data_IF_223167406059
#
_entry.id   IF_223167406059
#
_cell.length_a   1.000
_cell.length_b   1.000
_cell.length_c   1.000
_cell.angle_alpha   90.00
_cell.angle_beta   90.00
_cell.angle_gamma   90.00
#
_symmetry.space_group_name_H-M   'P 1'
#
loop_
_entity.id
_entity.type
_entity.pdbx_description
1 polymer ?
#
# COMPACT_ATOMS: atom_id res chain seq x y z
N UNK A 1 108.50 -36.13 -13.90
CA UNK A 1 107.41 -36.64 -13.70
C UNK A 1 106.61 -35.46 -12.60
N UNK A 2 107.39 -33.72 -12.39
CA UNK A 2 106.95 -32.88 -11.59
C UNK A 2 106.45 -31.27 -12.95
N UNK A 3 106.11 -31.30 -13.78
CA UNK A 3 105.10 -30.65 -14.96
C UNK A 3 104.05 -30.76 -14.87
N UNK A 4 103.83 -31.63 -14.89
CA UNK A 4 102.04 -32.18 -15.21
C UNK A 4 101.35 -32.19 -14.41
N UNK A 5 101.20 -31.44 -12.78
CA UNK A 5 100.51 -31.14 -11.49
C UNK A 5 100.26 -30.03 -11.56
N UNK A 6 100.91 -28.68 -12.15
CA UNK A 6 101.10 -27.39 -12.00
C UNK A 6 100.07 -26.98 -13.44
N UNK A 7 100.23 -27.37 -14.21
CA UNK A 7 99.01 -27.07 -15.44
C UNK A 7 97.69 -27.21 -14.89
N UNK A 8 97.74 -28.96 -14.61
CA UNK A 8 96.11 -28.64 -14.16
C UNK A 8 95.10 -28.48 -12.39
N UNK A 9 96.67 -27.82 -11.68
CA UNK A 9 95.89 -26.73 -10.96
C UNK A 9 95.65 -25.52 -11.04
N UNK A 10 96.03 -25.13 -12.34
CA UNK A 10 95.86 -23.76 -12.58
C UNK A 10 94.47 -23.54 -13.69
N UNK A 11 94.31 -24.55 -14.51
CA UNK A 11 92.81 -25.33 -14.67
C UNK A 11 91.36 -25.75 -14.42
N UNK A 12 92.34 -26.11 -12.69
CA UNK A 12 91.10 -26.21 -11.95
C UNK A 12 90.55 -25.47 -11.32
N UNK A 13 91.66 -24.09 -11.09
CA UNK A 13 91.57 -22.74 -10.51
C UNK A 13 90.60 -21.68 -11.45
N UNK A 14 90.77 -21.76 -12.63
CA UNK A 14 90.04 -21.37 -13.59
C UNK A 14 88.97 -21.50 -14.05
N UNK A 15 88.45 -23.23 -13.93
CA UNK A 15 87.35 -23.58 -14.01
C UNK A 15 86.29 -23.12 -12.63
N UNK A 16 86.64 -23.05 -11.74
CA UNK A 16 86.06 -22.54 -10.61
C UNK A 16 85.39 -21.62 -10.30
N UNK A 17 86.13 -20.07 -10.84
CA UNK A 17 85.87 -19.21 -11.32
C UNK A 17 85.27 -19.08 -12.12
N UNK A 18 85.25 -19.54 -13.31
CA UNK A 18 84.21 -18.96 -14.13
C UNK A 18 82.76 -19.55 -13.91
N UNK A 19 82.56 -20.63 -13.08
CA UNK A 19 81.88 -21.47 -12.70
C UNK A 19 81.17 -20.23 -11.68
N UNK A 20 82.19 -19.84 -10.61
CA UNK A 20 80.98 -19.23 -9.49
C UNK A 20 80.72 -17.47 -9.63
N UNK A 21 81.35 -17.31 -11.21
CA UNK A 21 81.08 -15.65 -11.59
C UNK A 21 79.77 -16.02 -12.42
N UNK A 22 79.09 -17.29 -13.46
CA UNK A 22 78.19 -17.92 -13.90
C UNK A 22 76.65 -18.00 -12.59
N UNK A 23 76.93 -18.72 -11.99
CA UNK A 23 76.40 -18.90 -10.60
C UNK A 23 75.80 -17.22 -10.36
N UNK A 24 76.95 -16.46 -9.88
CA UNK A 24 76.86 -15.24 -9.20
C UNK A 24 75.75 -14.35 -10.41
N UNK A 25 75.76 -14.59 -11.68
CA UNK A 25 74.71 -13.40 -12.24
C UNK A 25 73.69 -14.44 -12.20
N UNK A 26 73.68 -15.72 -12.19
CA UNK A 26 71.79 -16.50 -12.32
C UNK A 26 71.58 -16.54 -11.19
N UNK A 27 72.11 -16.28 -9.82
CA UNK A 27 71.77 -15.47 -8.67
C UNK A 27 71.22 -14.04 -8.68
N UNK A 28 71.62 -12.85 -9.30
CA UNK A 28 71.74 -12.11 -9.39
C UNK A 28 70.31 -11.74 -10.29
N UNK A 29 70.63 -12.54 -10.97
CA UNK A 29 68.69 -12.21 -12.12
C UNK A 29 67.54 -12.96 -11.49
N UNK A 30 67.87 -14.26 -10.81
CA UNK A 30 66.33 -15.20 -9.88
C UNK A 30 66.24 -13.93 -9.04
N UNK A 31 67.11 -12.92 -8.11
CA UNK A 31 66.84 -12.29 -7.04
C UNK A 31 66.31 -11.05 -7.50
N UNK A 32 66.20 -10.13 -8.92
CA UNK A 32 65.78 -9.05 -9.70
C UNK A 32 64.77 -10.23 -10.12
N UNK A 33 64.34 -10.93 -10.46
CA UNK A 33 62.84 -11.71 -10.88
C UNK A 33 61.77 -11.72 -9.54
N UNK A 34 62.77 -12.25 -8.98
CA UNK A 34 62.00 -12.16 -7.45
C UNK A 34 61.24 -10.91 -6.55
N UNK A 35 62.58 -10.15 -6.86
CA UNK A 35 62.00 -8.93 -6.33
C UNK A 35 61.07 -7.80 -7.22
N UNK A 36 60.82 -8.19 -8.82
CA UNK A 36 60.19 -7.56 -9.47
C UNK A 36 58.31 -8.12 -9.32
N UNK A 37 59.09 -9.73 -8.76
CA UNK A 37 57.69 -10.27 -8.64
C UNK A 37 56.78 -9.71 -7.32
N UNK A 38 58.26 -9.71 -6.15
CA UNK A 38 57.17 -9.02 -5.26
C UNK A 38 56.92 -7.49 -5.01
N UNK A 39 57.13 -6.81 -5.99
CA UNK A 39 57.26 -5.06 -5.82
C UNK A 39 55.53 -5.50 -7.08
N UNK A 40 55.36 -5.86 -8.04
CA UNK A 40 54.20 -6.24 -8.52
C UNK A 40 53.11 -6.76 -7.64
N UNK A 41 53.27 -8.08 -6.58
CA UNK A 41 52.40 -8.25 -5.80
C UNK A 41 52.12 -7.14 -5.14
N UNK A 42 52.94 -6.66 -4.22
CA UNK A 42 52.82 -5.05 -3.57
C UNK A 42 51.84 -3.90 -4.25
N UNK A 43 51.94 -3.92 -5.70
CA UNK A 43 51.33 -2.93 -6.16
C UNK A 43 50.30 -3.46 -6.74
N UNK A 44 49.83 -4.88 -6.84
CA UNK A 44 48.17 -5.27 -6.56
C UNK A 44 47.41 -5.06 -5.66
N UNK A 45 48.29 -5.63 -4.38
CA UNK A 45 47.49 -5.64 -3.34
C UNK A 45 47.64 -3.82 -3.04
N UNK A 46 47.67 -3.10 -3.02
CA UNK A 46 47.58 -1.95 -2.93
C UNK A 46 46.52 -1.32 -3.49
N UNK A 47 46.24 -2.19 -4.73
CA UNK A 47 45.19 -1.41 -5.82
C UNK A 47 44.34 -2.06 -5.09
N UNK A 48 44.08 -3.17 -4.79
CA UNK A 48 43.21 -3.66 -4.89
C UNK A 48 42.53 -3.57 -3.41
N UNK A 49 43.10 -3.01 -2.54
CA UNK A 49 42.57 -2.14 -1.21
C UNK A 49 42.34 -0.69 -1.66
N UNK A 50 42.56 -0.10 -2.38
CA UNK A 50 41.83 1.16 -3.01
C UNK A 50 40.76 0.89 -4.07
N UNK A 51 40.52 0.12 -4.33
CA UNK A 51 39.29 -0.59 -5.01
C UNK A 51 38.56 -1.08 -4.19
N UNK A 52 38.38 -1.83 -3.34
CA UNK A 52 37.78 -2.27 -1.83
C UNK A 52 36.99 -0.67 -1.11
N UNK A 53 38.39 0.37 -0.69
CA UNK A 53 37.55 1.37 -0.43
C UNK A 53 36.89 2.02 -1.32
N UNK A 54 36.86 1.88 -2.12
CA UNK A 54 36.05 2.84 -3.48
C UNK A 54 34.82 1.97 -3.56
N UNK A 55 34.43 0.92 -3.77
CA UNK A 55 33.55 -0.04 -3.94
C UNK A 55 32.44 0.41 -2.33
N UNK A 56 33.32 0.40 -1.78
CA UNK A 56 32.96 0.70 -0.35
C UNK A 56 31.42 1.87 0.16
N UNK A 57 32.64 2.78 -0.26
CA UNK A 57 32.01 4.06 -0.75
C UNK A 57 30.78 4.05 -1.67
N UNK A 58 31.01 3.43 -2.48
CA UNK A 58 29.65 3.21 -3.50
C UNK A 58 28.57 2.91 -3.02
N UNK A 59 29.00 1.49 -2.00
CA UNK A 59 27.93 0.86 -1.75
C UNK A 59 26.81 1.61 -0.18
N UNK A 60 27.87 2.58 0.34
CA UNK A 60 27.19 3.44 1.34
C UNK A 60 26.34 4.52 0.57
N UNK A 61 27.01 5.13 -0.41
CA UNK A 61 25.59 6.00 -1.15
C UNK A 61 24.50 5.15 -1.42
N UNK A 62 24.68 4.00 -2.37
CA UNK A 62 23.85 3.45 -2.95
C UNK A 62 23.13 2.82 -2.02
N UNK A 63 23.33 3.00 -0.41
CA UNK A 63 22.79 2.06 0.56
C UNK A 63 22.00 3.21 0.89
N UNK A 64 22.15 4.83 1.05
CA UNK A 64 21.69 5.70 1.47
C UNK A 64 20.12 6.33 0.67
N UNK A 65 21.01 6.23 -0.79
CA UNK A 65 19.68 6.36 -1.83
C UNK A 65 19.00 5.65 -1.80
N UNK A 66 18.91 4.27 -1.49
CA UNK A 66 18.00 2.70 -1.69
C UNK A 66 17.07 3.15 -0.40
N UNK A 67 17.89 3.98 1.11
CA UNK A 67 16.82 3.91 1.90
C UNK A 67 16.07 5.14 2.15
N UNK A 68 16.49 6.28 1.39
CA UNK A 68 15.67 7.39 0.93
C UNK A 68 14.51 7.72 0.55
N UNK A 69 14.84 6.00 -0.52
CA UNK A 69 13.75 5.91 -1.93
C UNK A 69 12.46 5.20 -1.34
N UNK A 70 12.99 4.00 -0.03
CA UNK A 70 12.09 3.58 0.62
C UNK A 70 11.41 3.96 1.77
N UNK A 71 11.78 5.06 2.08
CA UNK A 71 11.44 6.20 2.78
C UNK A 71 10.15 6.99 2.52
N UNK A 72 10.28 7.28 1.26
CA UNK A 72 9.55 8.08 0.71
C UNK A 72 8.39 7.05 0.01
N UNK A 73 8.60 5.93 -0.16
CA UNK A 73 7.91 5.07 -0.66
C UNK A 73 6.91 4.93 0.32
N UNK A 74 7.38 4.69 1.44
CA UNK A 74 6.28 4.56 2.37
C UNK A 74 5.51 5.40 2.98
N UNK A 75 5.85 6.73 2.85
CA UNK A 75 5.38 8.01 2.98
C UNK A 75 4.17 7.78 2.30
N UNK A 76 4.43 7.84 0.82
CA UNK A 76 3.79 7.79 -0.17
C UNK A 76 2.23 6.70 0.05
N UNK A 77 2.71 5.83 0.44
CA UNK A 77 1.30 4.50 0.29
C UNK A 77 1.23 5.07 1.89
N UNK A 78 1.70 5.57 2.79
CA UNK A 78 1.00 5.67 4.17
C UNK A 78 -0.20 6.71 4.09
N UNK A 79 0.10 8.23 3.01
CA UNK A 79 -0.38 9.12 2.92
C UNK A 79 -1.74 8.63 1.82
N UNK A 80 -1.43 7.44 0.97
CA UNK A 80 -2.59 6.87 0.14
C UNK A 80 -3.57 6.03 1.49
N UNK A 81 -3.43 5.37 2.53
CA UNK A 81 -3.68 4.62 2.87
C UNK A 81 -4.61 5.09 4.11
N UNK A 82 -4.40 6.36 4.98
CA UNK A 82 -4.85 7.41 5.28
C UNK A 82 -6.15 8.14 4.80
N UNK A 83 -5.87 8.37 3.38
CA UNK A 83 -6.64 8.75 2.22
C UNK A 83 -7.72 7.94 2.54
N UNK A 84 -7.01 6.50 2.20
CA UNK A 84 -8.54 5.27 1.74
C UNK A 84 -9.14 5.37 3.10
N UNK A 85 -8.57 5.51 4.34
CA UNK A 85 -9.03 5.03 5.40
C UNK A 85 -10.24 6.48 6.02
N UNK A 86 -9.77 7.82 5.89
CA UNK A 86 -10.85 8.63 5.49
C UNK A 86 -12.05 8.71 5.18
N UNK A 87 -12.05 8.04 3.47
CA UNK A 87 -13.21 7.86 2.60
C UNK A 87 -13.60 6.64 2.66
N UNK A 88 -13.42 5.79 4.02
CA UNK A 88 -13.77 4.55 3.92
C UNK A 88 -14.97 3.82 5.00
N UNK A 89 -15.87 3.57 4.98
CA UNK A 89 -16.63 2.88 6.38
C UNK A 89 -16.85 1.95 5.99
N UNK A 90 -17.40 1.01 7.40
CA UNK A 90 -17.44 -0.78 7.70
C UNK A 90 -19.45 -0.05 7.73
N UNK A 91 -20.17 -1.05 6.93
CA UNK A 91 -21.57 -0.77 6.50
C UNK A 91 -21.86 -2.28 6.64
N UNK A 92 -23.48 -2.90 6.93
CA UNK A 92 -23.72 -4.16 7.20
C UNK A 92 -24.36 -4.57 5.48
N UNK A 93 -23.60 -4.98 4.92
CA UNK A 93 -23.77 -5.70 3.79
C UNK A 93 -24.30 -7.09 3.87
N UNK A 94 -25.60 -7.15 2.72
CA UNK A 94 -26.44 -8.18 2.60
C UNK A 94 -25.60 -8.91 1.45
N UNK A 95 -24.53 -10.19 1.68
CA UNK A 95 -24.36 -11.23 0.94
C UNK A 95 -25.48 -12.49 -0.06
N UNK A 96 -24.99 -12.65 -0.59
CA UNK A 96 -25.44 -13.67 -1.81
C UNK A 96 -26.25 -14.79 -1.28
N UNK A 97 -25.89 -15.48 0.26
CA UNK A 97 -26.20 -16.33 0.97
C UNK A 97 -27.62 -15.98 2.22
N UNK A 98 -27.97 -14.76 1.99
CA UNK A 98 -28.68 -14.12 2.54
C UNK A 98 -28.48 -13.04 4.12
N UNK A 99 -26.97 -13.32 4.36
CA UNK A 99 -26.19 -13.32 5.58
C UNK A 99 -26.14 -12.01 5.95
N UNK A 100 -25.95 -11.13 6.66
CA UNK A 100 -25.46 -9.44 6.72
C UNK A 100 -23.96 -9.30 7.31
N UNK A 101 -23.10 -9.15 6.57
CA UNK A 101 -21.68 -8.93 7.60
C UNK A 101 -21.20 -7.68 7.17
N UNK A 102 -20.54 -6.91 8.20
CA UNK A 102 -19.84 -5.43 8.18
C UNK A 102 -18.85 -5.51 7.70
N UNK A 103 -18.74 -4.89 6.45
CA UNK A 103 -17.39 -4.47 5.51
C UNK A 103 -17.43 -3.05 5.52
N UNK A 104 -16.26 -3.04 4.67
CA UNK A 104 -15.29 -1.89 4.80
C UNK A 104 -15.82 -1.71 3.16
N UNK A 105 -16.31 -0.60 2.76
CA UNK A 105 -16.39 -0.05 1.48
C UNK A 105 -15.64 1.44 1.27
N UNK A 106 -15.19 1.34 0.61
CA UNK A 106 -14.61 2.50 -0.06
C UNK A 106 -15.47 3.82 -0.61
N UNK A 107 -15.38 5.38 -0.58
CA UNK A 107 -16.16 5.93 -1.49
C UNK A 107 -14.84 6.88 -1.77
N UNK A 108 -15.30 7.35 -3.48
CA UNK A 108 -14.70 8.49 -3.66
C UNK A 108 -15.55 10.17 -3.19
N UNK A 109 -14.33 10.52 -2.80
CA UNK A 109 -14.34 12.22 -2.15
C UNK A 109 -15.41 12.77 -3.22
N UNK A 110 -16.22 13.54 -2.83
CA UNK A 110 -17.03 14.53 -4.00
C UNK A 110 -17.77 15.68 -2.96
N UNK A 111 -17.65 15.82 -2.19
CA UNK A 111 -17.63 17.15 -1.40
C UNK A 111 -16.22 17.80 -1.71
N UNK A 112 -16.23 19.35 -1.74
CA UNK A 112 -15.21 20.07 -2.47
C UNK A 112 -15.32 21.77 -1.07
N UNK A 113 -14.24 21.85 -0.35
CA UNK A 113 -14.18 22.97 0.33
C UNK A 113 -13.38 24.01 -0.74
N UNK A 114 -14.14 25.47 -0.91
CA UNK A 114 -13.34 26.27 -1.56
C UNK A 114 -11.76 26.59 -0.39
N UNK A 115 -12.34 26.09 0.70
CA UNK A 115 -11.36 27.10 1.86
C UNK A 115 -10.00 25.69 2.01
N UNK A 116 -10.30 24.89 1.24
CA UNK A 116 -9.23 23.90 0.93
C UNK A 116 -9.25 22.46 2.29
N UNK A 117 -10.94 22.92 3.07
CA UNK A 117 -10.84 21.54 4.20
C UNK A 117 -11.05 20.19 3.00
N UNK A 118 -11.01 19.42 3.92
CA UNK A 118 -10.83 18.24 3.44
C UNK A 118 -12.30 17.28 4.15
N UNK A 119 -13.17 16.51 3.09
CA UNK A 119 -14.08 15.88 3.52
C UNK A 119 -13.82 14.25 4.40
N UNK A 120 -14.53 13.66 4.93
CA UNK A 120 -14.57 12.50 5.28
C UNK A 120 -15.82 11.85 5.62
N UNK A 121 -15.81 10.28 5.53
CA UNK A 121 -17.01 9.43 5.82
C UNK A 121 -17.41 9.51 6.94
N UNK A 122 -18.82 9.39 7.19
CA UNK A 122 -19.03 9.14 8.65
C UNK A 122 -19.88 8.10 8.63
N UNK A 123 -20.39 7.23 9.03
CA UNK A 123 -21.63 6.51 8.99
C UNK A 123 -22.33 6.60 10.41
N UNK A 124 -23.81 6.77 10.71
CA UNK A 124 -24.48 6.78 11.38
C UNK A 124 -25.70 6.48 11.29
N UNK A 125 -26.15 5.86 13.01
CA UNK A 125 -27.53 5.23 12.82
C UNK A 125 -29.16 5.97 13.34
N UNK A 126 -30.01 5.79 12.57
CA UNK A 126 -30.92 6.77 12.89
C UNK A 126 -32.33 6.25 12.77
N UNK A 127 -33.18 6.56 13.94
CA UNK A 127 -34.71 5.78 14.04
C UNK A 127 -35.59 6.85 13.07
N UNK A 128 -36.10 6.23 12.93
CA UNK A 128 -37.81 6.21 12.32
C UNK A 128 -38.80 7.13 13.21
N UNK A 129 -39.32 8.02 12.87
CA UNK A 129 -38.77 9.06 11.95
C UNK A 129 -38.15 9.83 11.76
N UNK A 130 -36.83 10.02 10.76
CA UNK A 130 -35.57 10.83 11.29
C UNK A 130 -35.89 11.95 11.49
N UNK A 131 -36.54 12.69 10.73
CA UNK A 131 -36.86 14.64 11.02
C UNK A 131 -35.63 15.03 10.29
N UNK A 132 -35.56 14.91 9.41
CA UNK A 132 -34.54 15.69 8.51
C UNK A 132 -35.02 15.98 7.11
N UNK A 133 -34.83 17.11 6.32
CA UNK A 133 -35.17 17.21 4.94
C UNK A 133 -34.35 17.04 3.63
N UNK A 134 -34.21 16.24 2.51
CA UNK A 134 -33.55 15.88 1.94
C UNK A 134 -33.20 17.16 0.52
N UNK A 135 -32.36 17.07 0.22
CA UNK A 135 -32.39 18.10 -1.10
C UNK A 135 -31.58 17.67 -2.18
N UNK A 136 -31.45 18.11 -3.25
CA UNK A 136 -30.89 17.35 -4.29
C UNK A 136 -29.64 19.15 -5.13
N UNK A 137 -28.61 18.51 -4.52
CA UNK A 137 -27.22 19.39 -4.95
C UNK A 137 -27.50 20.43 -5.83
N UNK A 138 -27.44 21.85 -5.87
CA UNK A 138 -27.85 22.77 -7.47
C UNK A 138 -26.78 22.66 -8.73
N UNK A 139 -25.70 22.42 -7.90
CA UNK A 139 -24.68 22.62 -9.08
C UNK A 139 -23.75 21.02 -9.78
N UNK A 140 -24.61 20.03 -8.92
CA UNK A 140 -23.84 18.45 -8.87
C UNK A 140 -25.10 17.44 -9.24
N UNK A 141 -25.65 17.03 -10.11
CA UNK A 141 -26.93 16.39 -10.28
C UNK A 141 -26.47 14.88 -10.01
N UNK A 142 -27.67 14.18 -9.58
CA UNK A 142 -27.39 13.26 -8.61
C UNK A 142 -26.62 13.10 -7.19
N UNK A 143 -25.95 14.07 -6.55
CA UNK A 143 -25.67 14.44 -5.56
C UNK A 143 -27.19 14.43 -4.13
N UNK A 144 -27.58 14.11 -3.35
CA UNK A 144 -28.36 14.39 -2.16
C UNK A 144 -27.90 14.34 -0.85
N UNK A 145 -28.36 16.35 -0.80
CA UNK A 145 -27.57 17.04 0.45
C UNK A 145 -28.74 16.68 1.46
N UNK A 146 -28.26 16.71 3.22
CA UNK A 146 -29.19 17.20 4.24
C UNK A 146 -29.26 18.95 4.37
N UNK A 147 -30.83 19.16 3.69
CA UNK A 147 -30.99 20.79 3.81
C UNK A 147 -31.59 20.81 4.75
N UNK A 148 -32.19 20.77 5.63
CA UNK A 148 -32.90 20.92 7.09
C UNK A 148 -32.65 19.74 8.28
N UNK A 149 -32.66 19.99 9.23
CA UNK A 149 -32.85 18.95 10.47
C UNK A 149 -33.73 19.56 11.31
N UNK A 150 -34.80 18.84 11.38
CA UNK A 150 -35.70 19.50 12.92
C UNK A 150 -35.01 19.27 14.35
N UNK A 151 -35.16 20.19 15.13
CA UNK A 151 -34.32 20.07 16.84
C UNK A 151 -35.25 19.25 17.25
N UNK A 152 -34.11 18.64 17.83
CA UNK A 152 -34.68 17.23 19.17
C UNK A 152 -34.99 16.13 18.14
N UNK A 153 -34.91 15.89 16.58
CA UNK A 153 -35.19 14.82 15.49
C UNK A 153 -34.05 14.18 15.91
N UNK A 154 -34.22 12.48 15.79
CA UNK A 154 -33.63 11.56 15.65
C UNK A 154 -32.62 11.69 14.60
N UNK A 155 -32.34 12.38 13.67
CA UNK A 155 -31.48 12.60 12.96
C UNK A 155 -30.22 13.37 13.31
N UNK A 156 -30.35 14.40 14.31
CA UNK A 156 -29.66 15.44 14.79
C UNK A 156 -29.21 14.66 15.85
N UNK A 157 -30.34 13.62 16.57
CA UNK A 157 -29.14 12.95 17.76
C UNK A 157 -28.43 11.88 17.76
N UNK A 158 -28.65 11.56 15.92
CA UNK A 158 -27.77 10.61 15.06
C UNK A 158 -26.40 11.39 14.69
N UNK A 159 -26.43 12.47 15.36
CA UNK A 159 -24.98 13.17 14.58
C UNK A 159 -25.06 13.75 13.24
N UNK A 160 -26.40 13.76 12.41
CA UNK A 160 -26.46 14.13 11.28
C UNK A 160 -26.55 15.74 11.25
N UNK A 161 -25.35 16.44 9.95
CA UNK A 161 -25.87 17.98 10.28
C UNK A 161 -26.05 18.57 8.26
N UNK A 162 -26.76 19.27 8.89
CA UNK A 162 -26.70 20.56 7.44
C UNK A 162 -25.62 20.45 6.78
N UNK A 163 -26.21 20.10 5.66
CA UNK A 163 -24.72 20.24 4.62
C UNK A 163 -23.99 18.75 4.17
N UNK A 164 -24.60 18.12 4.64
CA UNK A 164 -24.00 16.58 4.54
C UNK A 164 -24.59 15.90 3.51
N UNK A 165 -23.74 15.38 3.01
CA UNK A 165 -24.24 14.60 1.49
C UNK A 165 -24.20 13.05 1.70
N UNK A 166 -25.28 12.65 1.23
CA UNK A 166 -25.77 11.06 1.71
C UNK A 166 -25.19 10.45 0.14
N UNK A 167 -24.39 9.26 0.90
CA UNK A 167 -23.70 8.31 -0.14
C UNK A 167 -24.48 7.06 -0.25
N UNK A 168 -24.48 6.81 0.81
CA UNK A 168 -25.33 5.26 0.96
C UNK A 168 -26.44 4.98 2.46
N UNK A 169 -27.56 4.53 2.02
CA UNK A 169 -27.73 4.25 2.93
C UNK A 169 -28.62 2.20 3.29
N UNK A 170 -29.24 2.15 4.14
CA UNK A 170 -29.75 0.71 4.13
C UNK A 170 -31.23 1.35 3.76
N UNK A 171 -31.39 0.24 2.59
CA UNK A 171 -33.19 -0.26 2.10
C UNK A 171 -33.57 -1.63 2.36
N UNK A 172 -35.06 -1.64 2.14
CA UNK A 172 -35.43 -3.05 2.60
C UNK A 172 -36.31 -3.08 1.29
N UNK A 173 -36.04 -4.47 0.58
CA UNK A 173 -37.00 -4.77 -0.34
C UNK A 173 -37.70 -6.14 -0.57
N UNK A 174 -38.81 -6.65 -0.84
CA UNK A 174 -39.79 -7.71 -0.96
C UNK A 174 -39.10 -8.26 -1.58
N UNK A 175 -38.27 -9.67 -1.48
CA UNK A 175 -37.56 -10.75 -2.15
C UNK A 175 -38.38 -12.10 -2.00
N UNK A 176 -38.60 -12.78 -3.29
CA UNK A 176 -39.60 -13.71 -3.10
C UNK A 176 -38.90 -15.06 -2.84
N UNK A 177 -38.31 -15.73 -1.54
CA UNK A 177 -37.93 -16.93 -1.32
C UNK A 177 -38.54 -17.99 -1.69
N UNK A 178 -38.08 -19.07 -2.40
CA UNK A 178 -38.65 -20.31 -2.59
C UNK A 178 -37.78 -21.35 -2.12
N UNK A 179 -38.13 -21.52 -1.08
CA UNK A 179 -37.40 -23.27 -0.46
C UNK A 179 -37.39 -23.90 -1.46
N UNK A 180 -36.39 -24.64 -1.56
CA UNK A 180 -36.03 -26.18 -2.65
C UNK A 180 -36.98 -26.75 -2.48
N UNK A 181 -37.53 -27.47 -1.28
CA UNK A 181 -38.28 -28.57 -1.50
C UNK A 181 -39.86 -28.03 -1.82
N UNK A 182 -40.19 -26.26 -1.60
CA UNK A 182 -41.73 -26.18 -1.90
C UNK A 182 -41.71 -26.10 -3.56
N UNK A 183 -40.10 -26.15 -4.35
CA UNK A 183 -40.44 -25.84 -5.75
C UNK A 183 -40.91 -27.54 -6.17
N UNK A 184 -40.47 -28.56 -5.77
CA UNK A 184 -40.57 -30.08 -5.99
C UNK A 184 -42.14 -30.39 -5.48
N UNK A 185 -42.80 -29.53 -4.89
CA UNK A 185 -44.52 -30.09 -3.91
C UNK A 185 -45.40 -28.64 -4.36
N UNK A 186 -44.82 -27.86 -5.56
CA UNK A 186 -45.99 -26.84 -6.12
C UNK A 186 -45.98 -25.81 -5.13
N UNK A 187 -45.68 -25.42 -3.95
CA UNK A 187 -45.06 -24.15 -2.97
C UNK A 187 -45.29 -22.92 -3.89
N UNK A 188 -46.16 -21.88 -3.22
CA UNK A 188 -46.48 -20.68 -3.41
C UNK A 188 -45.23 -20.44 -2.57
N UNK A 189 -43.86 -19.47 -3.41
CA UNK A 189 -43.12 -18.93 -2.81
C UNK A 189 -43.47 -17.74 -1.29
N UNK A 190 -42.66 -17.95 -0.19
CA UNK A 190 -42.85 -16.52 0.35
C UNK A 190 -42.47 -15.25 0.43
N UNK A 191 -43.04 -13.83 0.21
CA UNK A 191 -42.73 -12.86 -0.03
C UNK A 191 -41.68 -12.38 1.90
N UNK A 192 -40.02 -12.21 1.38
CA UNK A 192 -39.76 -12.04 2.35
C UNK A 192 -38.92 -10.65 2.37
N UNK A 193 -39.12 -9.82 3.69
CA UNK A 193 -38.10 -8.39 3.41
C UNK A 193 -36.77 -9.00 3.63
N UNK A 194 -35.94 -8.63 2.64
CA UNK A 194 -34.82 -7.92 2.90
C UNK A 194 -33.76 -6.71 2.99
N UNK A 195 -32.98 -6.36 3.72
CA UNK A 195 -32.61 -4.92 4.15
C UNK A 195 -30.98 -5.03 3.56
N UNK A 196 -30.70 -3.87 2.53
CA UNK A 196 -29.61 -4.07 1.79
C UNK A 196 -28.47 -2.68 2.04
N UNK A 197 -27.37 -2.36 1.71
CA UNK A 197 -27.11 -1.38 1.24
C UNK A 197 -27.19 -0.69 0.11
N UNK A 198 -27.61 0.25 0.33
CA UNK A 198 -27.96 0.92 -1.20
C UNK A 198 -27.32 2.15 -1.32
N UNK A 199 -26.54 2.22 -2.33
CA UNK A 199 -25.40 3.58 -2.79
C UNK A 199 -26.61 4.56 -3.18
N UNK A 200 -26.34 5.69 -3.34
CA UNK A 200 -27.24 6.70 -3.21
C UNK A 200 -26.53 7.70 -4.66
N UNK A 201 -24.98 7.46 -4.54
CA UNK A 201 -24.17 8.13 -5.83
C UNK A 201 -25.16 7.82 -7.08
N UNK A 202 -24.64 8.81 -7.63
CA UNK A 202 -25.59 9.33 -9.08
C UNK A 202 -26.98 8.35 -9.08
N UNK A 203 -28.13 8.78 -8.66
CA UNK A 203 -29.27 8.07 -8.47
C UNK A 203 -30.19 9.34 -8.46
N UNK A 204 -31.25 9.11 -8.80
CA UNK A 204 -32.05 10.03 -9.13
C UNK A 204 -32.75 9.83 -7.70
N UNK A 205 -32.95 11.66 -7.07
CA UNK A 205 -33.55 11.70 -5.75
C UNK A 205 -34.63 11.41 -5.39
N UNK A 206 -35.61 11.01 -6.25
CA UNK A 206 -36.80 10.06 -6.13
C UNK A 206 -36.65 8.58 -5.39
N UNK A 207 -35.23 8.17 -6.77
CA UNK A 207 -35.12 6.57 -5.66
C UNK A 207 -34.01 6.59 -4.53
N UNK A 208 -33.75 7.91 -4.47
CA UNK A 208 -33.39 7.85 -3.46
C UNK A 208 -33.85 7.98 -1.58
N UNK A 209 -35.06 8.98 -1.94
CA UNK A 209 -36.04 9.20 -1.24
C UNK A 209 -36.95 7.91 -0.78
N UNK A 210 -37.44 6.75 -2.31
CA UNK A 210 -37.53 5.85 -2.10
C UNK A 210 -36.69 5.03 -1.29
N UNK A 211 -35.79 4.62 -1.06
CA UNK A 211 -34.70 3.54 -0.70
C UNK A 211 -35.06 4.13 0.74
N UNK A 212 -34.54 5.40 1.16
CA UNK A 212 -34.94 5.55 2.53
C UNK A 212 -36.10 5.63 3.42
N UNK A 213 -37.36 5.72 2.68
CA UNK A 213 -38.51 5.88 3.30
C UNK A 213 -39.01 4.40 3.46
N UNK A 214 -38.21 3.53 2.34
CA UNK A 214 -38.21 1.52 2.69
C UNK A 214 -37.99 1.32 3.37
N UNK A 215 -37.42 1.75 4.57
CA UNK A 215 -37.03 1.54 6.21
C UNK A 215 -38.24 1.19 6.62
N UNK A 216 -39.12 1.68 6.54
CA UNK A 216 -40.34 1.57 7.33
C UNK A 216 -40.94 0.45 7.19
N UNK A 217 -40.45 -0.88 6.55
CA UNK A 217 -41.04 -1.75 6.25
C UNK A 217 -39.85 -2.95 7.01
N UNK A 218 -39.10 -2.53 7.64
CA UNK A 218 -38.35 -3.36 8.34
C UNK A 218 -39.21 -4.07 9.48
N UNK A 219 -39.56 -5.51 9.69
CA UNK A 219 -40.42 -6.36 10.46
C UNK A 219 -39.69 -5.49 11.85
N UNK A 220 -38.29 -5.98 11.87
CA UNK A 220 -37.80 -5.74 13.21
C UNK A 220 -37.48 -4.27 13.54
N UNK A 221 -38.22 -3.12 13.14
CA UNK A 221 -38.30 -1.95 13.25
C UNK A 221 -36.49 -1.18 13.77
N UNK A 222 -35.69 -1.99 13.16
CA UNK A 222 -34.42 -1.50 13.30
C UNK A 222 -33.90 -0.40 12.78
N UNK A 223 -32.80 0.59 13.69
CA UNK A 223 -32.57 2.10 13.09
C UNK A 223 -32.11 1.91 11.35
N UNK A 224 -32.47 2.72 10.49
CA UNK A 224 -31.56 2.69 9.31
C UNK A 224 -29.79 3.21 9.78
N UNK A 225 -29.22 2.87 8.61
CA UNK A 225 -27.43 3.19 8.36
C UNK A 225 -27.58 4.29 7.15
N UNK A 226 -27.17 5.48 7.82
CA UNK A 226 -26.82 6.16 6.78
C UNK A 226 -25.48 6.57 6.67
N UNK A 227 -24.45 6.52 5.53
CA UNK A 227 -23.64 6.87 4.89
C UNK A 227 -23.62 8.09 4.17
N UNK A 228 -22.91 9.10 5.20
CA UNK A 228 -23.06 10.68 4.67
C UNK A 228 -21.23 11.08 5.02
N UNK A 229 -20.80 11.89 3.74
CA UNK A 229 -19.72 12.87 3.16
C UNK A 229 -20.06 13.72 4.25
N UNK A 230 -18.84 14.23 5.17
CA UNK A 230 -18.92 15.88 5.68
C UNK A 230 -17.84 16.45 5.31
N UNK A 231 -18.04 17.92 4.90
CA UNK A 231 -16.47 19.03 5.26
C UNK A 231 -16.17 19.11 6.67
N UNK A 232 -14.84 18.36 6.92
CA UNK A 232 -14.05 18.82 8.50
C UNK A 232 -14.56 20.57 8.53
N UNK A 233 -14.79 20.30 10.02
CA UNK A 233 -14.98 21.56 10.69
C UNK A 233 -13.62 22.39 11.05
#
# INVERSE_FOLDING_TARGET
>A
MKLYLSILAAAHSAHAFISSNSMYESRKMILSLSKNAEDEAQALLEKAEKLRKEVESIQEVKREENQKLEEERQAVVKEKEELRMRYSAEVPILKGDGSVQMERCDFSPRLKSDDGKLSSIITVQTNLPMGMILGQDKDMVGLTTVDEIAPGSNAELAGVKVGDLLRACTACQVTMEQPTWQLMAGGIGRPKTTRMMYSTDGKQFEEVMEALVSNSMDPEGRPAWLVLERIDD
#
